data_IF_677343431057
#
_entry.id   IF_677343431057
#
_cell.length_a   1.000
_cell.length_b   1.000
_cell.length_c   1.000
_cell.angle_alpha   90.00
_cell.angle_beta   90.00
_cell.angle_gamma   90.00
#
_symmetry.space_group_name_H-M   'P 1'
#
loop_
_entity.id
_entity.type
_entity.pdbx_description
1 polymer ?
#
# COMPACT_ATOMS: atom_id res chain seq x y z
N UNK A 1 9.19 -3.99 1.11
CA UNK A 1 8.15 -3.00 0.73
C UNK A 1 7.38 -3.67 -0.49
N UNK A 2 6.07 -2.59 -0.45
CA UNK A 2 5.27 -3.48 -1.85
C UNK A 2 4.76 -1.85 -2.09
N UNK A 3 4.76 -1.20 -3.58
CA UNK A 3 4.37 0.21 -4.38
C UNK A 3 3.23 -0.13 -5.35
N UNK A 4 2.34 0.89 -5.17
CA UNK A 4 1.93 0.68 -6.54
C UNK A 4 2.25 1.73 -7.05
N UNK A 5 1.76 1.53 -8.36
CA UNK A 5 2.59 2.54 -9.27
C UNK A 5 1.66 2.48 -10.58
N UNK A 6 1.54 3.45 -10.80
CA UNK A 6 0.82 3.89 -12.44
C UNK A 6 2.32 3.34 -13.63
N UNK A 7 2.59 2.17 -14.55
CA UNK A 7 2.96 2.19 -15.71
C UNK A 7 2.41 3.72 -16.79
N UNK A 8 3.58 3.60 -17.34
CA UNK A 8 3.64 4.43 -18.73
C UNK A 8 3.73 3.20 -19.68
N UNK A 9 2.97 3.20 -20.50
CA UNK A 9 3.45 2.27 -21.45
C UNK A 9 3.88 2.57 -22.84
N UNK A 10 5.32 1.90 -23.66
CA UNK A 10 5.95 2.65 -24.61
C UNK A 10 5.71 1.13 -25.29
N UNK A 11 4.69 1.07 -26.12
CA UNK A 11 4.47 -0.46 -26.87
C UNK A 11 5.57 -0.11 -27.85
N UNK A 12 5.80 0.87 -28.87
CA UNK A 12 6.96 0.31 -29.90
C UNK A 12 8.17 0.26 -29.84
N UNK A 13 8.56 0.37 -28.19
CA UNK A 13 9.98 -0.15 -27.55
C UNK A 13 9.68 -1.69 -27.25
N UNK A 14 8.27 -2.01 -26.56
CA UNK A 14 8.51 -3.35 -25.67
C UNK A 14 8.71 -2.64 -24.33
N UNK A 15 8.54 -1.08 -23.96
CA UNK A 15 9.39 -1.10 -22.86
C UNK A 15 7.96 -0.17 -21.75
N UNK A 16 7.85 -0.67 -20.51
CA UNK A 16 7.03 0.07 -19.63
C UNK A 16 7.97 1.07 -18.45
N UNK A 17 7.30 2.01 -18.16
CA UNK A 17 8.23 2.81 -17.62
C UNK A 17 7.34 3.46 -16.22
N UNK A 18 7.66 3.14 -14.82
CA UNK A 18 7.59 3.54 -14.07
C UNK A 18 8.20 4.85 -13.10
N UNK A 19 7.44 5.80 -12.54
CA UNK A 19 8.23 6.96 -12.23
C UNK A 19 7.53 6.89 -10.24
N UNK A 20 8.71 6.08 -9.66
CA UNK A 20 8.57 6.02 -8.37
C UNK A 20 9.19 7.47 -7.84
N UNK A 21 8.24 7.81 -6.50
CA UNK A 21 8.55 8.77 -5.78
C UNK A 21 10.01 8.51 -5.00
N UNK A 22 10.62 9.29 -4.01
CA UNK A 22 11.59 9.55 -3.25
C UNK A 22 11.60 7.73 -2.19
N UNK A 23 10.21 8.19 -1.81
CA UNK A 23 10.30 6.65 -0.77
C UNK A 23 10.16 5.64 -1.16
N UNK A 24 9.41 5.43 -2.67
CA UNK A 24 9.65 4.21 -2.74
C UNK A 24 10.86 3.34 -4.06
N UNK A 25 11.34 4.58 -4.53
CA UNK A 25 12.91 4.26 -5.14
C UNK A 25 13.71 3.23 -4.66
N UNK A 26 13.68 2.70 -3.41
CA UNK A 26 14.30 1.91 -2.40
C UNK A 26 13.63 0.42 -3.22
N UNK A 27 12.56 0.19 -3.36
CA UNK A 27 12.31 -1.18 -4.00
C UNK A 27 12.71 -1.54 -5.68
N UNK A 28 13.60 -0.38 -6.29
CA UNK A 28 14.27 -0.77 -7.62
C UNK A 28 15.38 -0.76 -7.12
N UNK A 29 15.89 -0.37 -5.93
CA UNK A 29 17.57 -0.65 -6.20
C UNK A 29 17.70 -2.09 -5.81
N UNK A 30 16.91 -3.31 -5.25
CA UNK A 30 17.60 -4.43 -4.96
C UNK A 30 17.35 -5.86 -5.98
N UNK A 31 17.86 -5.32 -7.23
CA UNK A 31 17.51 -6.76 -8.14
C UNK A 31 16.02 -6.65 -8.51
N UNK A 32 15.75 -7.92 -9.17
CA UNK A 32 14.53 -8.21 -9.77
C UNK A 32 13.06 -7.72 -9.06
N UNK A 33 12.00 -7.15 -9.18
CA UNK A 33 11.33 -7.10 -9.17
C UNK A 33 10.04 -7.73 -9.36
N UNK A 34 8.98 -8.10 -8.82
CA UNK A 34 7.93 -9.05 -9.10
C UNK A 34 6.48 -8.14 -9.11
N UNK A 35 5.88 -8.05 -10.89
CA UNK A 35 5.01 -7.16 -11.43
C UNK A 35 3.99 -7.89 -11.35
N UNK A 36 2.58 -7.47 -10.67
CA UNK A 36 1.32 -7.90 -10.42
C UNK A 36 0.08 -6.91 -11.21
N UNK A 37 -0.90 -7.85 -11.83
CA UNK A 37 -1.96 -6.74 -11.50
C UNK A 37 -2.69 -5.97 -10.40
N UNK A 38 -3.32 -5.24 -10.31
CA UNK A 38 -3.54 -4.39 -9.32
C UNK A 38 -4.62 -5.68 -8.66
N UNK A 39 -4.46 -5.50 -7.10
CA UNK A 39 -5.49 -5.99 -6.69
C UNK A 39 -7.41 -5.55 -6.52
N UNK A 40 -8.01 -6.10 -6.54
CA UNK A 40 -9.45 -4.76 -6.39
C UNK A 40 -9.32 -4.25 -5.02
N UNK A 41 -8.74 -4.83 -4.03
CA UNK A 41 -8.79 -4.02 -2.37
C UNK A 41 -7.89 -3.01 -2.43
N UNK A 42 -7.31 -2.88 -3.36
CA UNK A 42 -6.59 -1.73 -3.61
C UNK A 42 -6.43 -0.77 -4.74
N UNK A 43 -7.63 -0.67 -5.31
CA UNK A 43 -8.33 0.43 -6.33
C UNK A 43 -8.40 1.83 -5.71
N UNK A 44 -8.91 1.97 -4.81
CA UNK A 44 -9.01 3.33 -4.38
C UNK A 44 -7.84 3.85 -3.62
N UNK A 45 -6.31 3.25 -3.50
CA UNK A 45 -5.17 3.41 -3.06
C UNK A 45 -4.84 4.43 -4.16
N UNK A 46 -3.77 5.42 -3.68
CA UNK A 46 -2.87 6.43 -4.30
C UNK A 46 -1.68 5.40 -5.03
N UNK A 47 -1.04 5.91 -6.27
CA UNK A 47 0.26 5.29 -6.35
C UNK A 47 1.23 5.93 -4.91
N UNK A 48 1.68 4.96 -4.80
CA UNK A 48 2.83 4.87 -3.53
C UNK A 48 3.37 3.65 -2.81
N UNK A 49 3.93 3.93 -1.72
CA UNK A 49 4.39 2.68 -0.52
C UNK A 49 2.77 2.45 -0.32
N UNK A 50 2.51 0.60 -0.49
CA UNK A 50 1.38 0.27 0.57
C UNK A 50 2.26 -0.41 1.50
N UNK A 51 1.51 -0.16 2.77
CA UNK A 51 1.62 -0.45 4.08
C UNK A 51 1.74 -2.19 4.18
N UNK A 52 2.80 -2.21 4.62
CA UNK A 52 2.83 -4.16 5.06
C UNK A 52 1.60 -4.18 5.86
N UNK A 53 0.87 -3.57 6.62
CA UNK A 53 -0.10 -3.80 7.14
C UNK A 53 -1.46 -2.99 7.52
N UNK A 54 -2.25 -3.45 6.10
CA UNK A 54 -3.54 -2.69 6.51
C UNK A 54 -4.32 -2.91 7.84
N UNK A 55 -4.40 -2.54 8.86
CA UNK A 55 -5.09 -2.72 9.87
C UNK A 55 -6.93 -2.45 9.63
N UNK A 56 -7.43 -2.94 8.83
CA UNK A 56 -9.05 -2.62 8.67
C UNK A 56 -9.83 -2.02 9.92
N UNK A 57 -9.38 -2.70 11.39
CA UNK A 57 -10.44 -2.59 12.11
C UNK A 57 -9.42 -0.93 13.18
N UNK A 58 -8.52 -1.10 13.02
CA UNK A 58 -8.15 0.59 13.20
C UNK A 58 -8.70 1.59 12.42
N UNK A 59 -8.83 1.15 11.16
CA UNK A 59 -9.20 2.44 10.39
C UNK A 59 -11.13 2.63 10.35
N UNK A 60 -11.71 1.36 10.78
CA UNK A 60 -13.04 1.36 10.76
C UNK A 60 -13.79 2.82 12.34
N UNK A 61 -13.96 3.79 11.69
CA UNK A 61 -14.51 5.09 12.63
C UNK A 61 -15.57 4.86 13.46
N UNK A 62 -16.33 3.24 13.15
CA UNK A 62 -17.74 2.75 13.96
C UNK A 62 -17.19 2.04 15.12
N UNK A 63 -15.49 1.63 15.03
CA UNK A 63 -14.96 0.53 16.14
C UNK A 63 -14.23 1.85 17.12
N UNK A 64 -14.40 3.61 16.91
CA UNK A 64 -13.93 4.15 18.08
C UNK A 64 -14.41 4.18 19.21
N UNK A 65 -15.91 4.09 19.55
CA UNK A 65 -15.63 3.53 20.70
C UNK A 65 -15.73 2.38 21.45
N UNK A 66 -15.57 1.25 20.58
CA UNK A 66 -15.45 0.14 21.59
C UNK A 66 -13.77 0.18 21.86
N UNK A 67 -13.02 0.93 20.82
CA UNK A 67 -11.51 1.38 20.92
C UNK A 67 -11.11 2.54 21.91
N UNK A 68 -12.04 3.02 22.62
CA UNK A 68 -12.53 4.15 23.43
C UNK A 68 -12.47 3.51 24.81
N UNK A 69 -13.26 2.66 25.16
CA UNK A 69 -13.56 1.76 25.94
C UNK A 69 -12.35 1.79 27.28
N UNK A 70 -12.95 2.47 28.48
CA UNK A 70 -11.37 2.04 29.25
C UNK A 70 -11.41 0.20 29.57
N UNK A 71 -12.25 -0.23 29.40
CA UNK A 71 -12.38 -1.76 29.98
C UNK A 71 -11.06 -2.32 28.89
N UNK A 72 -11.52 -1.85 27.74
CA UNK A 72 -11.03 -2.64 26.42
C UNK A 72 -9.64 -2.07 26.40
N UNK A 73 -9.03 -0.52 26.68
CA UNK A 73 -7.87 -0.21 26.84
C UNK A 73 -7.22 -0.94 27.66
N UNK A 74 -7.69 -1.36 29.64
CA UNK A 74 -6.94 -1.69 29.96
C UNK A 74 -6.79 -2.98 30.02
N UNK A 75 -7.73 -4.16 29.05
CA UNK A 75 -7.28 -5.66 28.40
C UNK A 75 -6.51 -5.62 27.90
N UNK A 76 -6.46 -4.27 26.95
CA UNK A 76 -5.42 -4.81 25.52
C UNK A 76 -3.55 -4.56 25.96
N UNK A 77 -3.49 -4.13 27.46
CA UNK A 77 -1.96 -3.85 28.10
C UNK A 77 -2.00 -2.79 27.70
#
# INVERSE_FOLDING_TARGET
MRVLLRPVLVPELGLVIVKPGRESMSAFHNGRILVEPEPKSMRALPSGVVPAVHQPLAEDKSLLPFFSDERVIRAAG
#
